data_IF_876141569635
#
_entry.id   IF_876141569635
#
_cell.length_a   1.000
_cell.length_b   1.000
_cell.length_c   1.000
_cell.angle_alpha   90.00
_cell.angle_beta   90.00
_cell.angle_gamma   90.00
#
_symmetry.space_group_name_H-M   'P 1'
#
loop_
_entity.id
_entity.type
_entity.pdbx_description
1 polymer ?
#
# COMPACT_ATOMS: atom_id res chain seq x y z
N UNK A 1 -10.57 10.10 -6.57
CA UNK A 1 -11.94 9.91 -5.97
C UNK A 1 -12.03 8.71 -5.14
N UNK A 2 -10.86 7.67 -4.52
CA UNK A 2 -11.01 7.09 -3.10
C UNK A 2 -10.31 7.31 -2.04
N UNK A 3 -9.37 8.75 -1.81
CA UNK A 3 -9.15 9.06 -0.46
C UNK A 3 -10.11 9.50 -0.36
N UNK A 4 -11.59 10.41 -0.86
CA UNK A 4 -12.58 10.54 -0.26
C UNK A 4 -13.65 9.59 0.65
N UNK A 5 -13.38 8.18 0.06
CA UNK A 5 -14.18 7.06 0.99
C UNK A 5 -13.83 6.22 2.06
N UNK A 6 -12.38 6.46 2.51
CA UNK A 6 -11.69 5.94 3.73
C UNK A 6 -12.66 6.81 4.83
N UNK A 7 -12.29 8.50 4.40
CA UNK A 7 -12.94 9.44 5.62
C UNK A 7 -14.21 9.11 5.79
N UNK A 8 -15.27 8.84 5.07
CA UNK A 8 -16.90 9.17 5.14
C UNK A 8 -17.09 7.51 5.97
N UNK A 9 -16.27 7.07 6.21
CA UNK A 9 -16.77 5.50 6.26
C UNK A 9 -16.59 5.42 8.19
N UNK A 10 -15.91 6.90 8.59
CA UNK A 10 -15.70 7.50 10.47
C UNK A 10 -16.39 8.75 11.10
N UNK A 11 -17.25 9.27 9.91
CA UNK A 11 -18.04 10.40 9.93
C UNK A 11 -19.95 10.38 10.31
N UNK A 12 -19.97 8.81 10.27
CA UNK A 12 -21.51 8.77 10.43
C UNK A 12 -22.33 8.80 11.85
N UNK A 13 -21.23 8.68 12.81
CA UNK A 13 -21.51 8.43 14.58
C UNK A 13 -22.31 9.83 14.99
N UNK A 14 -22.44 11.03 14.11
CA UNK A 14 -22.36 12.15 14.82
C UNK A 14 -23.31 13.09 14.49
N UNK A 15 -24.38 12.56 13.76
CA UNK A 15 -25.55 13.67 13.64
C UNK A 15 -26.85 13.21 13.97
N UNK A 16 -26.86 12.49 15.05
CA UNK A 16 -28.20 11.76 15.21
C UNK A 16 -28.26 12.34 16.87
N UNK A 17 -28.16 13.46 17.29
CA UNK A 17 -28.28 14.44 18.38
C UNK A 17 -29.06 15.92 18.54
N UNK A 18 -29.43 16.35 17.86
CA UNK A 18 -29.91 17.40 17.95
C UNK A 18 -31.13 17.76 17.11
N UNK A 19 -32.03 17.58 18.03
CA UNK A 19 -33.31 18.28 18.61
C UNK A 19 -34.38 17.65 19.29
N UNK A 20 -34.19 17.71 20.54
CA UNK A 20 -35.60 17.87 21.58
C UNK A 20 -35.22 18.54 22.44
N UNK A 21 -35.04 19.60 23.13
CA UNK A 21 -34.71 20.50 23.99
C UNK A 21 -36.23 20.65 24.80
N UNK A 22 -36.15 20.65 26.51
CA UNK A 22 -36.81 20.76 26.90
C UNK A 22 -37.98 19.83 27.34
N UNK A 23 -37.75 19.48 28.90
CA UNK A 23 -38.21 19.43 29.99
C UNK A 23 -37.70 18.47 31.32
N UNK A 24 -37.90 18.43 32.43
CA UNK A 24 -36.96 17.62 33.49
C UNK A 24 -35.63 17.30 33.39
N UNK A 25 -34.93 17.57 34.01
CA UNK A 25 -33.51 17.18 34.70
C UNK A 25 -33.86 15.60 35.04
N UNK A 26 -33.22 14.68 33.97
CA UNK A 26 -33.20 13.25 34.86
C UNK A 26 -32.02 13.49 35.26
N UNK A 27 -31.66 12.93 36.54
CA UNK A 27 -30.76 12.47 36.88
C UNK A 27 -29.53 12.03 36.13
N UNK A 28 -28.61 12.32 36.16
CA UNK A 28 -27.29 12.27 34.49
C UNK A 28 -27.42 10.25 35.87
N UNK A 29 -27.70 9.99 35.04
CA UNK A 29 -27.48 8.40 34.72
C UNK A 29 -25.73 8.19 34.09
N UNK A 30 -24.80 8.33 34.87
CA UNK A 30 -23.99 7.55 34.04
C UNK A 30 -23.85 6.34 33.43
N UNK A 31 -23.98 6.19 32.54
CA UNK A 31 -24.55 5.06 31.27
C UNK A 31 -22.77 4.47 31.25
N UNK A 32 -22.50 3.74 32.18
CA UNK A 32 -21.46 2.58 32.30
C UNK A 32 -21.89 2.09 31.19
N UNK A 33 -20.34 2.01 30.70
CA UNK A 33 -20.54 0.67 28.99
C UNK A 33 -20.19 -0.14 29.78
N UNK A 34 -21.10 -1.59 29.16
CA UNK A 34 -21.29 -2.71 29.41
C UNK A 34 -20.05 -3.67 28.75
N UNK A 35 -19.40 -4.15 29.79
CA UNK A 35 -18.40 -5.45 29.09
C UNK A 35 -19.23 -6.40 28.63
N UNK A 36 -18.88 -6.77 27.14
CA UNK A 36 -19.31 -7.81 26.38
C UNK A 36 -18.51 -9.39 26.81
N UNK A 37 -17.26 -8.83 26.53
CA UNK A 37 -16.68 -10.03 26.43
C UNK A 37 -14.94 -9.78 27.40
N UNK A 38 -14.19 -10.39 27.34
CA UNK A 38 -12.84 -10.48 27.88
C UNK A 38 -11.73 -11.40 27.70
N UNK A 39 -11.21 -10.94 26.50
CA UNK A 39 -10.09 -11.87 26.24
C UNK A 39 -8.52 -11.54 26.54
N UNK A 40 -7.59 -13.09 27.67
CA UNK A 40 -6.94 -12.34 28.26
C UNK A 40 -6.94 -11.22 29.04
N UNK A 41 -5.83 -10.31 28.80
CA UNK A 41 -5.92 -9.21 29.80
C UNK A 41 -7.01 -7.79 29.46
N UNK A 42 -7.94 -8.17 28.17
CA UNK A 42 -8.54 -7.16 27.26
C UNK A 42 -9.83 -7.28 27.25
N UNK A 43 -10.97 -5.97 27.72
CA UNK A 43 -11.97 -6.32 27.78
C UNK A 43 -12.72 -5.61 26.24
N UNK A 44 -13.75 -6.26 25.81
CA UNK A 44 -14.58 -5.64 25.05
C UNK A 44 -15.88 -4.93 25.27
N UNK A 45 -15.96 -3.64 25.06
CA UNK A 45 -17.23 -3.14 25.33
C UNK A 45 -18.24 -3.05 24.23
N UNK A 46 -19.95 -2.60 24.83
CA UNK A 46 -20.72 -2.48 24.13
C UNK A 46 -20.64 -1.58 23.20
N UNK A 47 -19.78 -0.87 23.34
CA UNK A 47 -19.82 0.65 22.28
C UNK A 47 -18.38 0.51 21.48
N UNK A 48 -17.86 -0.01 21.70
CA UNK A 48 -16.57 -1.08 20.67
C UNK A 48 -17.61 -1.89 19.82
N UNK A 49 -18.21 -2.83 20.08
CA UNK A 49 -18.92 -3.65 19.26
C UNK A 49 -19.66 -2.97 17.95
N UNK A 50 -20.62 -2.03 19.22
CA UNK A 50 -21.50 -1.39 18.07
C UNK A 50 -20.63 -0.45 17.14
N UNK A 51 -19.52 0.04 17.60
CA UNK A 51 -18.83 1.21 16.29
C UNK A 51 -18.40 0.26 15.13
N UNK A 52 -18.03 -0.83 15.60
CA UNK A 52 -17.23 -1.58 14.67
C UNK A 52 -18.47 -1.96 13.75
N UNK A 53 -19.59 -2.76 13.91
CA UNK A 53 -20.70 -3.00 13.45
C UNK A 53 -21.07 -2.09 12.78
N UNK A 54 -21.00 -0.65 13.09
CA UNK A 54 -21.61 0.34 11.88
C UNK A 54 -20.50 0.52 10.60
N UNK A 55 -19.30 0.54 11.02
CA UNK A 55 -18.27 0.45 10.07
C UNK A 55 -18.44 -0.78 9.65
N UNK A 56 -18.93 -1.77 9.55
CA UNK A 56 -18.87 -3.23 8.80
C UNK A 56 -19.71 -3.09 7.75
N UNK A 57 -20.96 -2.28 8.64
CA UNK A 57 -22.12 -2.09 7.61
C UNK A 57 -22.03 -1.06 6.10
N UNK A 58 -21.11 0.41 6.53
CA UNK A 58 -20.44 0.93 5.83
C UNK A 58 -19.80 0.42 4.61
N UNK A 59 -18.80 -0.89 5.13
CA UNK A 59 -17.70 -0.87 4.17
C UNK A 59 -18.48 -2.02 2.90
N UNK A 60 -19.33 -2.81 3.50
CA UNK A 60 -20.21 -3.65 2.57
C UNK A 60 -20.81 -3.17 1.63
N UNK A 61 -21.79 -2.00 2.59
CA UNK A 61 -22.50 -1.20 1.23
C UNK A 61 -21.68 -1.09 -0.20
N UNK A 62 -20.02 0.20 0.32
CA UNK A 62 -19.51 0.37 -0.51
C UNK A 62 -18.82 -0.69 -1.29
N UNK A 63 -18.71 -1.68 -0.83
CA UNK A 63 -17.97 -2.99 -1.97
C UNK A 63 -19.50 -3.83 -2.51
N UNK A 64 -20.93 -3.49 -2.26
CA UNK A 64 -22.24 -4.05 -3.22
C UNK A 64 -22.30 -5.08 -1.99
N UNK A 65 -21.63 -5.42 -1.17
CA UNK A 65 -21.95 -6.96 -0.60
C UNK A 65 -22.84 -7.09 0.68
N UNK A 66 -24.02 -7.83 0.25
CA UNK A 66 -24.67 -7.90 1.67
C UNK A 66 -24.45 -9.12 2.25
N UNK A 67 -24.14 -8.89 3.98
CA UNK A 67 -23.95 -10.06 4.43
C UNK A 67 -25.22 -10.74 5.20
N UNK A 68 -25.51 -11.86 5.52
CA UNK A 68 -26.75 -12.50 5.80
C UNK A 68 -26.53 -12.85 7.02
N UNK A 69 -25.23 -12.38 7.99
CA UNK A 69 -25.16 -12.08 9.21
C UNK A 69 -25.58 -11.14 10.27
N UNK A 70 -25.87 -10.98 11.43
CA UNK A 70 -26.45 -9.40 11.94
C UNK A 70 -24.37 -8.76 12.51
N UNK A 71 -24.60 -7.97 12.07
CA UNK A 71 -23.24 -6.87 11.92
C UNK A 71 -23.02 -6.81 13.35
N UNK A 72 -23.92 -7.35 14.40
CA UNK A 72 -23.25 -7.13 16.08
C UNK A 72 -22.27 -8.46 16.20
N UNK A 73 -22.75 -9.23 15.57
CA UNK A 73 -22.64 -10.48 15.99
C UNK A 73 -21.03 -10.79 14.83
N UNK A 74 -20.86 -10.57 13.72
CA UNK A 74 -19.74 -10.63 12.87
C UNK A 74 -18.70 -9.36 13.73
N UNK A 75 -19.28 -7.86 14.07
CA UNK A 75 -18.38 -7.18 14.89
C UNK A 75 -17.43 -7.85 16.40
N UNK A 76 -18.20 -8.37 16.63
CA UNK A 76 -18.17 -9.16 18.29
C UNK A 76 -16.73 -10.14 17.98
N UNK A 77 -16.92 -10.83 17.01
CA UNK A 77 -16.40 -12.32 15.93
C UNK A 77 -14.99 -11.28 16.24
N UNK A 78 -15.19 -10.26 15.25
CA UNK A 78 -13.79 -9.64 14.62
C UNK A 78 -12.96 -9.48 16.18
N UNK A 79 -13.33 -8.36 16.86
CA UNK A 79 -12.99 -7.96 18.24
C UNK A 79 -12.22 -9.29 19.11
N UNK A 80 -13.24 -9.96 19.38
CA UNK A 80 -12.29 -11.03 19.69
C UNK A 80 -11.46 -11.91 19.08
N UNK A 81 -11.58 -12.51 17.89
CA UNK A 81 -10.01 -12.63 17.28
C UNK A 81 -8.95 -11.23 17.18
N UNK A 82 -9.00 -10.12 17.15
CA UNK A 82 -8.14 -9.00 17.53
C UNK A 82 -7.74 -8.95 18.74
N UNK A 83 -8.17 -8.92 19.70
CA UNK A 83 -7.80 -9.11 21.31
C UNK A 83 -7.02 -10.51 21.51
N UNK A 84 -7.21 -11.31 20.85
CA UNK A 84 -6.83 -12.90 21.04
C UNK A 84 -5.40 -12.63 20.24
N UNK A 85 -5.22 -12.30 18.94
CA UNK A 85 -4.41 -11.81 18.23
C UNK A 85 -3.09 -11.17 18.91
N UNK A 86 -3.61 -9.97 19.54
CA UNK A 86 -2.93 -8.94 20.25
C UNK A 86 -2.63 -9.54 21.51
N UNK A 87 -3.32 -10.11 22.65
CA UNK A 87 -3.01 -10.87 23.84
C UNK A 87 -1.69 -11.66 23.72
N UNK A 88 -1.69 -12.48 22.18
CA UNK A 88 -0.62 -13.16 22.08
C UNK A 88 0.24 -12.98 21.90
N UNK A 89 -0.04 -11.66 20.95
CA UNK A 89 1.74 -10.62 20.31
C UNK A 89 2.60 -10.50 21.86
N UNK A 90 1.32 -10.04 22.48
CA UNK A 90 2.40 -9.67 23.48
C UNK A 90 2.99 -10.66 24.44
N UNK A 91 2.25 -11.94 24.79
CA UNK A 91 2.73 -13.10 25.53
C UNK A 91 4.13 -13.41 24.21
N UNK A 92 4.06 -13.60 23.09
CA UNK A 92 5.29 -14.38 22.22
C UNK A 92 6.42 -12.91 22.18
N UNK A 93 6.20 -11.51 22.65
CA UNK A 93 7.13 -10.83 22.49
C UNK A 93 7.01 -10.60 20.71
N UNK A 94 6.16 -10.69 20.37
CA UNK A 94 6.14 -10.01 18.66
C UNK A 94 6.22 -8.64 18.95
N UNK A 95 7.43 -8.30 17.68
CA UNK A 95 7.67 -7.12 17.88
C UNK A 95 6.85 -6.29 16.65
N UNK A 96 6.15 -5.35 16.95
CA UNK A 96 5.46 -4.80 15.93
C UNK A 96 5.75 -3.96 14.49
N UNK A 97 5.09 -4.93 13.84
CA UNK A 97 5.65 -4.88 12.29
C UNK A 97 4.58 -4.03 11.41
N UNK A 98 5.28 -2.69 10.96
CA UNK A 98 4.46 -2.07 9.86
C UNK A 98 4.27 -0.48 10.14
N UNK A 99 4.67 0.31 10.13
CA UNK A 99 4.50 1.89 9.68
C UNK A 99 4.45 2.51 11.12
N UNK A 100 4.99 3.88 11.36
CA UNK A 100 4.69 4.43 12.60
C UNK A 100 3.19 4.94 12.63
N UNK A 101 2.75 4.28 13.89
CA UNK A 101 1.85 4.13 14.57
C UNK A 101 1.37 5.73 14.74
N UNK A 102 2.57 6.02 15.52
CA UNK A 102 2.46 7.52 15.77
C UNK A 102 2.14 8.52 14.31
N UNK A 103 2.50 9.10 13.47
CA UNK A 103 2.33 9.00 12.36
C UNK A 103 0.39 8.97 12.03
N UNK A 104 0.00 8.11 11.80
CA UNK A 104 -1.35 7.23 11.79
C UNK A 104 -2.29 7.93 12.50
N UNK A 105 -1.86 7.74 14.09
CA UNK A 105 -2.56 8.28 15.31
C UNK A 105 -2.73 9.99 14.77
N UNK A 106 -1.36 10.83 14.85
CA UNK A 106 -1.60 12.37 14.19
C UNK A 106 -2.58 12.56 12.81
N UNK A 107 -2.21 12.20 11.94
CA UNK A 107 -2.89 12.25 10.63
C UNK A 107 -4.15 11.81 11.27
N UNK A 108 -4.58 10.70 11.81
CA UNK A 108 -6.35 10.35 12.10
C UNK A 108 -6.96 11.10 12.92
N UNK A 109 -6.15 11.86 14.11
CA UNK A 109 -6.71 12.41 15.14
C UNK A 109 -6.57 14.44 14.49
N UNK A 110 -5.63 14.21 13.71
CA UNK A 110 -5.86 15.95 13.05
C UNK A 110 -6.66 16.35 11.94
N UNK A 111 -6.91 15.02 11.16
CA UNK A 111 -7.99 14.93 10.44
C UNK A 111 -9.40 15.51 11.21
N UNK A 112 -9.76 14.83 12.19
CA UNK A 112 -11.39 15.30 12.83
C UNK A 112 -11.07 16.13 13.16
N UNK A 113 -9.92 16.94 13.81
CA UNK A 113 -9.69 18.56 14.53
C UNK A 113 -10.39 19.15 13.17
N UNK A 114 -9.60 18.99 12.22
CA UNK A 114 -10.13 19.84 11.41
C UNK A 114 -11.41 19.59 10.45
N UNK A 115 -11.77 18.94 10.85
CA UNK A 115 -13.08 18.48 10.20
C UNK A 115 -14.42 19.09 11.00
N UNK A 116 -13.77 19.13 12.43
CA UNK A 116 -14.70 19.61 13.68
C UNK A 116 -14.30 21.22 13.42
N UNK A 117 -13.36 21.94 12.97
CA UNK A 117 -13.29 23.18 12.90
C UNK A 117 -12.27 24.11 14.07
N UNK A 118 -10.80 23.00 14.36
CA UNK A 118 -10.34 23.30 15.02
C UNK A 118 -10.45 21.90 17.10
N UNK A 119 -9.24 22.84 17.33
CA UNK A 119 -9.01 21.88 18.89
C UNK A 119 -10.19 22.04 19.12
N UNK A 120 -10.76 23.29 20.23
CA UNK A 120 -11.63 23.43 20.83
C UNK A 120 -13.10 22.93 20.48
N UNK A 121 -13.37 23.01 19.52
CA UNK A 121 -14.72 22.59 19.41
C UNK A 121 -14.25 21.12 19.22
N UNK A 122 -13.72 20.55 18.68
CA UNK A 122 -13.27 19.23 18.66
C UNK A 122 -13.37 18.35 20.01
N UNK A 123 -12.48 19.21 20.88
CA UNK A 123 -12.97 18.63 22.52
C UNK A 123 -14.32 19.38 23.25
N UNK A 124 -14.44 20.07 23.12
CA UNK A 124 -16.23 20.32 22.92
C UNK A 124 -17.55 19.13 22.41
N UNK A 125 -17.07 18.79 21.42
CA UNK A 125 -18.33 17.26 20.71
C UNK A 125 -17.34 16.14 21.52
N UNK A 126 -16.71 16.09 21.46
CA UNK A 126 -15.77 15.07 22.34
C UNK A 126 -16.05 14.59 23.40
N UNK A 127 -15.72 15.93 24.33
CA UNK A 127 -16.08 16.07 25.84
C UNK A 127 -15.04 15.60 26.09
N UNK A 128 -13.58 15.49 25.75
CA UNK A 128 -12.34 15.20 26.28
C UNK A 128 -11.39 15.76 25.89
N UNK A 129 -10.29 16.17 26.26
CA UNK A 129 -8.98 16.85 25.83
C UNK A 129 -8.33 15.99 24.71
N UNK A 130 -7.72 16.78 24.01
CA UNK A 130 -7.14 16.27 22.44
C UNK A 130 -6.30 15.36 23.42
N UNK A 131 -5.85 15.55 24.27
CA UNK A 131 -4.14 14.75 24.61
C UNK A 131 -4.94 13.32 25.02
N UNK A 132 -5.98 13.17 25.88
CA UNK A 132 -6.55 12.16 26.01
C UNK A 132 -7.42 11.41 24.75
N UNK A 133 -7.77 11.45 23.75
CA UNK A 133 -8.14 11.38 22.67
C UNK A 133 -7.24 10.71 22.05
N UNK A 134 -6.14 11.68 21.83
CA UNK A 134 -4.58 10.85 21.04
C UNK A 134 -4.31 9.53 21.74
N UNK A 135 -3.96 9.64 23.22
CA UNK A 135 -3.85 8.29 23.67
C UNK A 135 -4.63 7.19 23.61
N UNK A 136 -6.01 7.60 23.57
CA UNK A 136 -6.86 6.32 23.40
C UNK A 136 -7.28 5.94 21.63
N UNK A 137 -6.46 6.52 21.08
CA UNK A 137 -6.63 6.36 19.83
C UNK A 137 -5.37 6.21 18.99
N UNK A 138 -4.18 6.16 19.61
CA UNK A 138 -2.85 5.25 19.80
C UNK A 138 -2.86 3.92 20.21
N UNK A 139 -3.62 4.27 22.09
CA UNK A 139 -3.98 2.40 22.19
C UNK A 139 -4.17 1.37 21.44
N UNK A 140 -5.69 2.04 20.36
CA UNK A 140 -6.49 1.00 19.38
C UNK A 140 -5.31 0.85 18.24
N UNK A 141 -4.97 1.69 17.62
CA UNK A 141 -3.47 1.82 16.60
C UNK A 141 -2.14 0.17 16.89
N UNK A 142 -1.94 0.81 18.23
CA UNK A 142 -1.26 -0.43 18.45
C UNK A 142 -1.58 -1.53 18.90
N UNK A 143 -2.78 -1.58 19.49
CA UNK A 143 -3.72 -3.01 19.60
C UNK A 143 -4.07 -3.71 18.10
N UNK A 144 -4.22 -3.14 17.03
CA UNK A 144 -4.75 -3.78 15.56
C UNK A 144 -3.19 -3.82 14.90
N UNK A 145 -2.25 -3.04 15.42
CA UNK A 145 -0.71 -3.11 14.83
C UNK A 145 -0.12 -4.70 15.48
N UNK A 146 0.01 -4.85 16.47
CA UNK A 146 0.24 -6.00 17.34
C UNK A 146 -0.39 -6.95 16.66
N UNK A 147 -1.93 -7.50 16.65
CA UNK A 147 -2.91 -8.17 16.31
C UNK A 147 -2.19 -8.69 14.60
N UNK A 148 -2.05 -7.53 13.89
CA UNK A 148 -1.63 -7.94 12.42
C UNK A 148 -0.23 -8.32 12.57
N UNK A 149 0.16 -8.07 13.56
CA UNK A 149 1.65 -8.39 13.60
C UNK A 149 2.18 -9.95 13.58
N UNK A 150 1.30 -10.40 14.51
CA UNK A 150 0.84 -12.00 15.31
C UNK A 150 0.59 -12.52 14.10
N UNK A 151 -0.75 -12.05 13.45
CA UNK A 151 -1.23 -13.00 12.19
C UNK A 151 -0.10 -13.07 11.28
N UNK A 152 0.76 -12.18 10.75
CA UNK A 152 1.61 -11.89 9.85
C UNK A 152 2.61 -13.44 10.41
N UNK A 153 3.28 -12.88 11.66
CA UNK A 153 4.47 -14.13 12.06
C UNK A 153 3.75 -15.80 12.13
N UNK A 154 2.45 -15.84 12.36
CA UNK A 154 1.96 -17.58 12.38
C UNK A 154 2.01 -17.47 10.16
N UNK A 155 1.74 -16.49 9.66
CA UNK A 155 1.71 -17.39 8.44
C UNK A 155 2.58 -17.04 7.40
N UNK A 156 3.43 -16.37 8.05
CA UNK A 156 4.92 -15.99 7.01
C UNK A 156 5.39 -17.12 7.28
N UNK A 157 5.67 -18.20 7.76
CA UNK A 157 6.42 -19.44 7.99
C UNK A 157 5.97 -20.19 7.16
N UNK A 158 4.87 -20.41 6.55
CA UNK A 158 3.90 -21.68 6.05
C UNK A 158 4.41 -21.26 4.49
N UNK A 159 5.23 -22.42 4.16
CA UNK A 159 5.57 -22.82 2.98
C UNK A 159 4.84 -23.86 2.54
N UNK A 160 5.08 -23.62 0.82
CA UNK A 160 4.29 -24.89 0.06
C UNK A 160 5.07 -25.53 -0.80
N UNK A 161 5.03 -26.66 -1.40
CA UNK A 161 6.15 -27.41 -1.84
C UNK A 161 5.66 -28.17 -2.93
N UNK A 162 5.53 -28.37 -3.99
CA UNK A 162 5.00 -28.75 -5.58
C UNK A 162 3.75 -30.36 -5.34
N UNK A 163 4.20 -31.16 -4.80
CA UNK A 163 3.45 -32.46 -4.17
C UNK A 163 2.04 -31.43 -3.79
N UNK A 164 2.05 -30.23 -3.27
CA UNK A 164 0.96 -29.78 -2.52
C UNK A 164 0.12 -29.18 -3.19
N UNK A 165 0.56 -28.44 -4.47
CA UNK A 165 -0.17 -27.56 -5.44
C UNK A 165 -0.48 -28.64 -6.37
N UNK A 166 -0.55 -29.46 -6.71
CA UNK A 166 -1.07 -30.55 -7.46
C UNK A 166 -2.06 -31.24 -6.60
N UNK A 167 -1.76 -31.57 -4.89
CA UNK A 167 -3.37 -32.01 -4.52
C UNK A 167 -4.56 -30.97 -4.21
N UNK A 168 -3.99 -29.75 -4.22
CA UNK A 168 -4.50 -28.61 -4.08
C UNK A 168 -5.24 -28.72 -5.28
N UNK A 169 -4.84 -28.08 -5.93
CA UNK A 169 -5.08 -28.80 -7.86
C UNK A 169 -6.70 -29.45 -8.37
N UNK A 170 -6.26 -30.95 -7.53
CA UNK A 170 -6.95 -32.16 -7.79
C UNK A 170 -8.28 -32.30 -7.17
N UNK A 171 -7.69 -31.24 -5.37
CA UNK A 171 -9.09 -31.39 -4.25
C UNK A 171 -10.40 -30.43 -5.47
N UNK A 172 -10.28 -29.24 -6.28
CA UNK A 172 -10.51 -28.18 -6.42
C UNK A 172 -11.86 -28.96 -7.13
N UNK A 173 -13.21 -29.20 -7.40
CA UNK A 173 -14.01 -29.36 -8.60
C UNK A 173 -13.89 -28.95 -9.42
N UNK A 174 -13.49 -29.71 -10.50
CA UNK A 174 -13.54 -29.13 -11.96
C UNK A 174 -14.25 -27.90 -12.29
N UNK A 175 -15.72 -27.92 -12.10
CA UNK A 175 -16.83 -26.79 -11.99
C UNK A 175 -16.19 -25.55 -11.55
N UNK A 176 -15.62 -25.86 -10.55
CA UNK A 176 -14.87 -24.74 -9.56
C UNK A 176 -13.61 -24.89 -9.79
N UNK A 177 -12.97 -24.54 -10.74
CA UNK A 177 -11.50 -24.65 -11.57
C UNK A 177 -12.14 -22.89 -11.43
N UNK A 178 -10.95 -21.92 -10.89
CA UNK A 178 -10.73 -20.38 -11.26
C UNK A 178 -10.18 -20.00 -12.93
N UNK A 179 -11.59 -19.65 -13.92
CA UNK A 179 -11.22 -18.89 -14.83
C UNK A 179 -9.93 -17.88 -14.96
N UNK A 180 -8.85 -18.17 -15.53
CA UNK A 180 -7.69 -17.30 -15.82
C UNK A 180 -8.61 -16.58 -17.21
N UNK A 181 -8.19 -15.25 -16.67
CA UNK A 181 -8.44 -14.13 -17.67
C UNK A 181 -7.50 -13.99 -19.25
N UNK A 182 -7.55 -13.31 -20.19
CA UNK A 182 -7.02 -13.26 -21.15
C UNK A 182 -5.58 -12.41 -20.92
N UNK A 183 -4.38 -13.40 -20.82
CA UNK A 183 -3.19 -12.88 -20.54
C UNK A 183 -2.25 -12.24 -21.86
N UNK A 184 -1.25 -11.75 -21.96
CA UNK A 184 -0.38 -10.87 -22.61
C UNK A 184 0.96 -11.26 -22.44
N UNK A 185 1.53 -11.54 -23.48
CA UNK A 185 2.98 -11.66 -23.50
C UNK A 185 3.61 -10.40 -24.62
N UNK A 186 4.17 -9.63 -23.90
CA UNK A 186 4.71 -8.46 -24.43
C UNK A 186 6.32 -7.93 -24.57
N UNK A 187 6.65 -7.13 -25.78
CA UNK A 187 7.49 -6.69 -25.60
C UNK A 187 7.94 -5.16 -25.93
N UNK A 188 9.09 -4.59 -24.90
CA UNK A 188 8.93 -2.94 -25.15
C UNK A 188 10.47 -2.39 -25.32
N UNK A 189 10.43 -1.31 -25.95
CA UNK A 189 11.73 -0.86 -26.53
C UNK A 189 11.15 0.91 -25.73
N UNK A 190 12.09 1.15 -24.83
CA UNK A 190 12.16 2.66 -24.23
C UNK A 190 12.96 3.57 -24.32
N UNK A 191 13.06 4.46 -24.31
CA UNK A 191 14.12 6.00 -25.11
C UNK A 191 13.30 6.84 -24.00
N UNK A 192 14.84 6.94 -23.32
CA UNK A 192 14.70 8.82 -22.38
C UNK A 192 14.80 9.52 -23.27
N UNK A 193 14.47 10.69 -22.90
CA UNK A 193 14.69 12.18 -23.61
C UNK A 193 16.58 12.27 -24.09
N UNK A 194 17.01 12.73 -24.62
CA UNK A 194 18.42 12.86 -25.00
C UNK A 194 19.41 13.84 -23.65
N UNK A 195 18.17 14.72 -23.48
CA UNK A 195 18.72 15.42 -22.40
C UNK A 195 18.67 15.54 -21.22
N UNK A 196 18.73 13.94 -20.92
CA UNK A 196 18.49 13.54 -19.31
C UNK A 196 19.24 14.00 -18.46
N UNK A 197 20.67 14.30 -19.02
CA UNK A 197 21.49 14.46 -18.28
C UNK A 197 21.52 16.23 -18.28
N UNK A 198 21.11 16.81 -18.89
CA UNK A 198 20.96 18.33 -19.02
C UNK A 198 20.03 18.70 -18.00
N UNK A 199 18.83 18.09 -18.23
CA UNK A 199 17.40 17.56 -17.17
C UNK A 199 17.99 17.44 -15.89
N UNK A 200 19.05 16.18 -15.64
CA UNK A 200 19.63 16.05 -13.98
C UNK A 200 19.83 17.36 -13.67
N UNK A 201 21.33 17.80 -14.11
CA UNK A 201 22.14 19.00 -14.14
C UNK A 201 20.94 19.99 -13.87
N UNK A 202 20.41 20.77 -14.40
CA UNK A 202 19.82 21.94 -14.25
C UNK A 202 18.25 21.78 -13.02
N UNK A 203 18.12 20.14 -12.05
CA UNK A 203 17.44 19.92 -11.23
C UNK A 203 18.54 19.85 -10.17
N UNK A 204 20.03 19.19 -10.38
CA UNK A 204 20.43 19.56 -9.42
C UNK A 204 20.81 21.35 -9.12
N UNK A 205 21.37 21.97 -10.05
CA UNK A 205 21.38 23.22 -9.87
C UNK A 205 20.05 24.11 -9.27
N UNK A 206 19.05 23.57 -9.64
CA UNK A 206 17.78 24.41 -9.05
C UNK A 206 17.49 23.95 -7.59
N UNK A 207 18.18 22.82 -6.74
CA UNK A 207 18.27 22.43 -5.27
C UNK A 207 19.50 23.13 -4.48
N UNK A 208 20.61 23.51 -5.50
CA UNK A 208 21.37 24.04 -4.92
C UNK A 208 21.00 25.32 -4.44
N UNK A 209 20.38 26.00 -5.41
CA UNK A 209 19.87 27.13 -5.19
C UNK A 209 19.25 27.21 -3.93
N UNK A 210 17.77 26.66 -3.80
CA UNK A 210 17.50 26.56 -2.57
C UNK A 210 17.86 25.92 -1.65
N UNK A 211 18.68 24.99 -1.80
CA UNK A 211 20.06 24.53 -0.34
C UNK A 211 20.48 26.19 0.08
N UNK A 212 20.90 26.92 -0.81
CA UNK A 212 21.82 27.85 -0.56
C UNK A 212 21.35 28.95 0.23
N UNK A 213 19.73 29.37 -0.29
CA UNK A 213 18.71 30.68 0.25
C UNK A 213 18.18 30.09 1.63
N UNK A 214 17.86 28.43 2.04
CA UNK A 214 17.69 28.10 3.16
C UNK A 214 19.19 28.30 4.34
N UNK A 215 20.12 28.04 4.00
CA UNK A 215 21.55 28.28 4.39
C UNK A 215 21.61 29.43 5.08
N UNK A 216 20.95 30.25 3.77
CA UNK A 216 21.77 32.01 4.40
C UNK A 216 20.46 32.60 5.15
N UNK A 217 19.36 31.97 5.59
CA UNK A 217 18.22 32.48 5.94
C UNK A 217 17.26 33.30 4.89
N UNK A 218 17.49 32.65 3.64
CA UNK A 218 16.44 33.68 2.35
C UNK A 218 15.55 33.58 2.36
N UNK A 219 15.20 31.86 2.49
CA UNK A 219 14.05 31.23 2.39
C UNK A 219 13.88 29.88 3.62
N UNK A 220 12.46 29.90 4.13
CA UNK A 220 12.12 29.02 4.78
C UNK A 220 12.17 27.14 3.71
N UNK A 221 13.05 26.21 4.94
CA UNK A 221 13.11 25.60 4.21
C UNK A 221 11.19 24.70 3.57
N UNK A 222 10.34 24.84 4.50
CA UNK A 222 9.27 24.90 4.51
C UNK A 222 8.32 25.10 3.02
N UNK A 223 8.53 26.47 3.01
CA UNK A 223 8.24 27.15 2.43
C UNK A 223 8.62 27.02 0.68
N UNK A 224 9.68 26.09 0.56
CA UNK A 224 10.48 26.07 -0.57
C UNK A 224 9.59 24.36 -0.84
N UNK A 225 9.80 23.36 0.16
CA UNK A 225 9.06 22.28 -0.26
C UNK A 225 7.94 22.27 -0.64
N UNK A 226 6.54 23.33 0.24
CA UNK A 226 5.75 23.53 -0.06
C UNK A 226 5.72 24.02 -2.13
N UNK A 227 5.96 24.81 -2.16
CA UNK A 227 6.61 25.59 -3.61
C UNK A 227 6.74 24.23 -4.63
N UNK A 228 7.79 23.65 -4.61
CA UNK A 228 8.30 23.38 -5.46
C UNK A 228 8.57 21.45 -5.03
N UNK A 229 8.46 20.84 -4.10
CA UNK A 229 8.79 19.48 -4.07
C UNK A 229 7.44 18.82 -4.74
N UNK A 230 8.28 17.41 -5.27
CA UNK A 230 7.35 16.53 -6.41
C UNK A 230 6.86 15.26 -5.36
N UNK A 231 6.61 15.35 -3.87
CA UNK A 231 6.38 14.41 -3.47
C UNK A 231 5.25 14.73 -2.33
N UNK A 232 4.41 13.84 -1.59
CA UNK A 232 3.20 13.68 -0.75
C UNK A 232 3.53 14.87 0.54
N UNK A 233 5.04 14.94 1.16
CA UNK A 233 5.32 15.25 2.23
C UNK A 233 5.38 16.82 1.64
N UNK A 234 5.10 17.25 0.69
CA UNK A 234 5.06 18.79 0.11
C UNK A 234 4.06 19.71 0.54
N UNK A 235 2.88 18.94 0.64
CA UNK A 235 1.65 19.86 1.47
C UNK A 235 1.99 20.05 2.73
N UNK A 236 2.72 19.38 3.63
CA UNK A 236 3.33 19.74 4.88
C UNK A 236 5.04 20.32 5.22
N UNK A 237 4.88 20.77 4.37
CA UNK A 237 6.65 21.60 3.97
C UNK A 237 7.44 20.51 3.63
N UNK A 238 7.08 19.21 3.54
CA UNK A 238 8.58 18.30 3.31
C UNK A 238 8.62 17.21 4.79
N UNK A 239 8.12 17.76 6.01
CA UNK A 239 8.24 17.35 7.05
C UNK A 239 7.93 15.73 7.14
N UNK A 240 8.46 15.00 7.54
CA UNK A 240 7.75 13.48 7.50
C UNK A 240 8.01 12.72 9.30
N UNK A 241 7.24 11.84 9.56
CA UNK A 241 7.40 11.56 11.32
C UNK A 241 8.52 11.32 11.25
N UNK A 242 9.28 11.15 12.55
CA UNK A 242 10.66 10.30 12.97
C UNK A 242 10.50 9.05 13.14
N UNK A 243 11.46 8.27 12.34
CA UNK A 243 11.62 7.07 11.70
C UNK A 243 12.92 6.26 11.98
N UNK A 244 13.33 5.45 12.10
CA UNK A 244 14.68 5.34 11.88
C UNK A 244 15.11 5.14 10.11
N UNK A 245 16.17 4.95 10.87
CA UNK A 245 17.39 5.18 9.41
C UNK A 245 17.11 4.15 8.31
N UNK A 246 17.14 2.90 8.75
CA UNK A 246 15.82 1.13 7.68
C UNK A 246 14.73 2.13 7.10
N UNK A 247 13.86 2.98 7.46
CA UNK A 247 12.97 3.10 7.06
C UNK A 247 13.27 3.83 5.37
N UNK A 248 14.16 4.53 5.28
CA UNK A 248 14.76 4.78 4.23
C UNK A 248 15.35 4.44 3.25
N UNK A 249 15.48 4.61 1.97
CA UNK A 249 16.40 4.24 0.79
C UNK A 249 17.68 4.27 1.14
N UNK A 250 18.64 3.56 0.85
CA UNK A 250 20.22 3.65 1.78
C UNK A 250 20.59 4.83 1.10
N UNK A 251 20.55 5.78 0.24
CA UNK A 251 21.06 7.06 -0.20
C UNK A 251 20.69 7.88 0.49
N UNK A 252 19.15 8.01 0.88
CA UNK A 252 18.46 8.74 1.88
C UNK A 252 19.27 8.70 3.30
N UNK A 253 18.98 7.50 4.08
CA UNK A 253 19.40 7.34 5.35
C UNK A 253 20.90 7.28 5.38
N UNK A 254 21.51 6.98 4.33
CA UNK A 254 23.28 7.43 4.71
C UNK A 254 23.96 8.38 4.67
N UNK A 255 22.99 9.67 3.76
CA UNK A 255 22.95 11.22 4.43
C UNK A 255 22.04 11.64 5.41
N UNK A 256 21.40 11.07 6.12
CA UNK A 256 20.16 11.77 7.32
C UNK A 256 21.31 11.17 8.73
N UNK A 257 22.29 10.19 8.79
CA UNK A 257 22.93 9.69 9.25
C UNK A 257 24.19 10.68 9.60
N UNK A 258 24.33 11.06 9.00
CA UNK A 258 25.78 12.42 8.76
C UNK A 258 25.11 13.70 9.19
N UNK A 259 24.00 14.08 9.46
CA UNK A 259 23.26 15.16 9.77
C UNK A 259 23.34 15.48 11.00
N UNK A 260 23.47 16.53 11.47
CA UNK A 260 23.09 17.45 12.74
C UNK A 260 22.14 17.97 12.56
N UNK A 261 20.90 18.32 13.55
CA UNK A 261 19.68 18.60 14.27
C UNK A 261 20.00 20.33 13.33
N UNK A 262 19.16 21.05 12.31
CA UNK A 262 19.43 21.68 12.18
C UNK A 262 19.80 22.09 10.36
N UNK A 263 20.61 21.11 10.29
CA UNK A 263 21.52 21.02 9.05
C UNK A 263 20.80 20.72 7.94
N UNK A 264 20.82 20.90 6.94
CA UNK A 264 20.75 20.62 5.50
C UNK A 264 21.74 19.87 4.49
N UNK A 265 21.15 18.36 4.21
CA UNK A 265 22.60 18.22 3.49
C UNK A 265 22.53 18.65 1.90
N UNK A 266 24.31 17.85 1.56
CA UNK A 266 24.04 18.23 0.07
C UNK A 266 23.03 17.54 -0.71
N UNK A 267 23.00 17.63 -2.08
CA UNK A 267 22.01 16.86 -3.00
C UNK A 267 22.31 15.36 -2.59
N UNK A 268 21.01 14.63 -2.50
CA UNK A 268 21.01 13.38 -2.35
C UNK A 268 20.44 12.64 -3.34
N UNK A 269 20.89 11.70 -4.51
CA UNK A 269 20.48 11.16 -5.30
C UNK A 269 19.82 9.78 -4.94
N UNK A 270 18.66 9.36 -5.07
CA UNK A 270 17.90 8.34 -4.74
C UNK A 270 16.79 7.76 -6.12
N UNK A 271 16.86 6.20 -6.23
CA UNK A 271 15.64 6.11 -7.24
C UNK A 271 14.43 7.38 -7.28
N UNK A 272 13.89 7.89 -6.52
CA UNK A 272 12.92 9.30 -6.52
C UNK A 272 13.66 10.30 -6.66
N UNK A 273 14.45 10.23 -7.56
CA UNK A 273 15.19 11.50 -7.80
C UNK A 273 16.19 12.03 -7.07
N UNK A 274 16.34 13.57 -6.89
CA UNK A 274 17.29 14.25 -6.05
C UNK A 274 16.41 15.34 -5.09
N UNK A 275 17.30 15.05 -3.96
CA UNK A 275 16.78 15.29 -2.57
C UNK A 275 17.89 16.18 -2.13
N UNK A 276 17.18 17.53 -1.22
CA UNK A 276 17.83 17.93 -0.08
C UNK A 276 17.10 16.94 1.17
N UNK A 277 18.03 17.31 2.24
CA UNK A 277 17.29 16.72 3.50
C UNK A 277 18.23 17.93 4.54
N UNK A 278 17.01 18.20 5.55
CA UNK A 278 16.76 18.80 6.96
C UNK A 278 16.42 18.18 8.24
N UNK A 279 17.55 17.45 8.86
CA UNK A 279 17.04 16.79 10.19
C UNK A 279 16.56 17.74 11.25
N UNK A 280 15.47 18.15 11.11
CA UNK A 280 15.07 18.95 12.11
C UNK A 280 15.29 18.08 14.02
N UNK A 281 15.17 16.93 14.39
CA UNK A 281 16.00 16.71 15.63
C UNK A 281 16.10 15.16 15.19
N UNK A 282 16.71 14.55 16.45
CA UNK A 282 16.79 13.05 16.64
C UNK A 282 16.43 12.51 18.30
N UNK A 283 15.58 11.77 17.84
CA UNK A 283 14.70 11.26 18.83
C UNK A 283 15.10 9.82 19.29
N UNK A 284 16.42 9.28 19.92
CA UNK A 284 16.45 7.83 20.35
C UNK A 284 17.62 7.40 18.74
N UNK A 285 16.33 6.64 18.54
CA UNK A 285 17.36 6.15 17.02
C UNK A 285 16.47 6.59 15.91
N UNK A 286 15.51 7.27 16.34
CA UNK A 286 14.66 8.23 14.98
C UNK A 286 15.01 9.39 14.39
N UNK A 287 14.86 9.80 13.28
CA UNK A 287 14.94 11.09 12.41
C UNK A 287 14.39 12.27 12.05
N UNK A 288 13.68 12.80 12.95
CA UNK A 288 12.59 13.65 12.47
C UNK A 288 13.54 14.76 11.69
N UNK A 289 12.95 14.68 10.34
CA UNK A 289 13.78 15.44 9.29
C UNK A 289 12.10 15.96 7.79
N UNK A 290 13.07 16.91 7.27
CA UNK A 290 12.13 17.03 6.24
C UNK A 290 12.93 17.14 4.31
N UNK A 291 12.45 16.68 3.65
CA UNK A 291 13.34 17.04 2.71
C UNK A 291 12.39 17.59 1.12
N UNK A 292 13.43 18.27 0.39
CA UNK A 292 12.38 18.91 -0.79
C UNK A 292 13.11 17.35 -2.42
N UNK A 293 12.00 16.96 -2.85
CA UNK A 293 12.16 15.90 -4.00
C UNK A 293 12.23 16.79 -5.05
N UNK A 294 13.14 17.13 -6.24
CA UNK A 294 12.90 17.52 -7.54
C UNK A 294 13.19 16.16 -8.17
N UNK A 295 12.43 15.72 -9.55
CA UNK A 295 13.06 15.06 -10.57
C UNK A 295 12.99 16.16 -11.95
N UNK A 296 13.82 15.46 -12.56
CA UNK A 296 13.86 15.95 -13.76
C UNK A 296 12.74 16.55 -14.73
N UNK A 297 13.22 17.45 -15.24
CA UNK A 297 12.21 17.71 -15.86
C UNK A 297 12.39 18.51 -17.91
N UNK A 298 11.60 17.85 -18.60
CA UNK A 298 11.49 18.37 -20.05
C UNK A 298 11.06 19.42 -19.87
N UNK A 299 11.02 20.18 -21.79
CA UNK A 299 10.20 20.37 -22.44
C UNK A 299 9.31 19.67 -23.22
N UNK A 300 8.16 20.14 -24.26
CA UNK A 300 7.51 19.54 -24.99
C UNK A 300 8.51 18.48 -25.80
N UNK A 301 9.43 19.75 -26.74
CA UNK A 301 10.18 19.09 -27.92
C UNK A 301 11.14 17.99 -27.06
N UNK A 302 12.26 18.24 -26.28
CA UNK A 302 12.61 17.21 -25.51
C UNK A 302 11.74 15.88 -25.11
N UNK A 303 10.40 15.63 -24.64
CA UNK A 303 9.76 14.84 -24.82
C UNK A 303 9.65 14.19 -26.24
N UNK A 304 9.80 15.03 -26.94
CA UNK A 304 8.74 14.88 -28.23
C UNK A 304 10.09 13.86 -29.55
N UNK A 305 11.37 13.64 -29.12
CA UNK A 305 12.65 13.56 -29.52
C UNK A 305 12.47 12.02 -29.85
N UNK A 306 12.60 11.37 -28.42
CA UNK A 306 12.58 9.97 -28.01
C UNK A 306 11.02 8.93 -28.50
N UNK A 307 10.12 9.65 -28.62
CA UNK A 307 8.53 9.68 -29.83
C UNK A 307 9.42 9.26 -31.06
N UNK A 308 9.90 10.15 -31.89
CA UNK A 308 9.98 10.44 -32.91
C UNK A 308 11.23 9.15 -33.80
N UNK A 309 11.93 9.04 -32.60
CA UNK A 309 13.19 7.64 -33.15
C UNK A 309 12.66 6.58 -33.06
N UNK A 310 11.65 6.74 -31.84
CA UNK A 310 10.86 5.24 -31.46
C UNK A 310 10.20 5.02 -33.09
N UNK A 311 9.26 6.12 -33.27
CA UNK A 311 8.38 5.90 -34.29
C UNK A 311 9.28 5.35 -35.55
N UNK A 312 10.11 5.76 -35.98
CA UNK A 312 11.40 5.60 -37.04
C UNK A 312 11.81 3.81 -36.86
N UNK A 313 12.52 3.54 -35.87
CA UNK A 313 12.24 2.33 -35.58
C UNK A 313 11.49 1.40 -35.36
N UNK A 314 10.08 1.95 -35.44
CA UNK A 314 8.68 0.57 -35.52
C UNK A 314 8.72 0.32 -36.51
N UNK A 315 8.73 1.77 -37.71
CA UNK A 315 8.63 1.68 -39.03
C UNK A 315 9.89 0.92 -40.18
N UNK A 316 11.23 0.65 -39.05
CA UNK A 316 12.07 -0.88 -39.52
C UNK A 316 11.45 -1.91 -39.27
N UNK A 317 10.93 -1.99 -38.18
CA UNK A 317 10.39 -3.08 -37.95
C UNK A 317 8.99 -3.85 -38.16
N UNK A 318 8.18 -3.25 -38.47
CA UNK A 318 7.17 -3.18 -39.68
C UNK A 318 7.43 -3.40 -41.07
N UNK A 319 8.61 -2.97 -41.66
CA UNK A 319 9.09 -3.22 -43.17
C UNK A 319 9.61 -4.40 -42.94
N UNK A 320 10.26 -4.99 -42.00
CA UNK A 320 11.01 -6.45 -41.68
C UNK A 320 12.57 -5.89 -42.07
N UNK A 321 12.45 -4.76 -41.96
CA UNK A 321 14.55 -4.59 -42.37
C UNK A 321 15.09 -4.78 -40.51
N UNK A 322 14.16 -4.33 -39.46
CA UNK A 322 14.99 -5.70 -38.51
C UNK A 322 14.16 -6.06 -37.63
N UNK A 323 14.33 -7.06 -36.68
CA UNK A 323 13.51 -7.98 -35.91
C UNK A 323 13.43 -6.49 -34.58
N UNK A 324 11.89 -7.02 -33.68
CA UNK A 324 11.92 -5.99 -32.65
C UNK A 324 13.19 -6.59 -31.63
N UNK A 325 13.75 -8.10 -31.81
CA UNK A 325 14.68 -8.14 -31.23
C UNK A 325 16.43 -7.46 -30.65
N UNK A 326 16.20 -7.08 -32.26
CA UNK A 326 17.65 -6.44 -32.78
C UNK A 326 17.57 -4.97 -32.44
N UNK A 327 16.10 -4.20 -32.59
CA UNK A 327 15.78 -3.43 -32.19
C UNK A 327 16.04 -3.32 -30.80
N UNK A 328 15.45 -3.85 -29.57
CA UNK A 328 15.40 -3.61 -28.72
C UNK A 328 17.16 -3.76 -27.96
N UNK A 329 17.94 -4.76 -28.27
CA UNK A 329 19.12 -4.83 -28.07
C UNK A 329 19.72 -3.35 -28.77
N UNK A 330 19.87 -2.75 -29.80
CA UNK A 330 20.77 -1.53 -30.34
C UNK A 330 19.85 -0.61 -29.46
N UNK A 331 18.73 -0.43 -29.54
CA UNK A 331 18.32 0.86 -29.35
C UNK A 331 17.57 0.87 -27.70
N UNK A 332 17.29 0.34 -27.29
CA UNK A 332 16.73 0.73 -25.81
C UNK A 332 17.49 0.69 -24.63
N UNK A 333 16.90 1.69 -23.87
CA UNK A 333 17.22 2.22 -22.84
C UNK A 333 17.14 1.76 -21.48
N UNK A 334 16.20 0.62 -21.29
CA UNK A 334 15.96 0.12 -20.31
C UNK A 334 16.69 -1.40 -20.66
N UNK A 335 17.85 -1.37 -19.50
CA UNK A 335 18.54 -2.64 -19.67
C UNK A 335 18.55 -4.04 -18.89
N UNK A 336 16.80 -4.07 -18.27
CA UNK A 336 16.23 -4.98 -17.75
C UNK A 336 15.86 -5.98 -19.23
N UNK A 337 15.46 -5.63 -19.95
CA UNK A 337 15.15 -5.92 -21.11
C UNK A 337 15.38 -6.53 -22.33
N UNK A 338 16.63 -5.03 -22.38
CA UNK A 338 17.49 -4.93 -23.71
C UNK A 338 17.58 -5.99 -24.28
N UNK A 339 18.61 -7.22 -23.35
CA UNK A 339 19.60 -8.01 -23.87
C UNK A 339 18.21 -9.64 -24.25
N UNK A 340 17.48 -9.30 -23.69
CA UNK A 340 16.04 -10.51 -23.79
C UNK A 340 15.26 -10.28 -24.60
N UNK A 341 15.11 -9.39 -26.13
CA UNK A 341 14.68 -9.38 -26.85
C UNK A 341 13.55 -8.25 -26.55
N UNK A 342 13.29 -7.50 -25.47
CA UNK A 342 12.79 -6.67 -25.15
C UNK A 342 11.58 -7.03 -24.37
N UNK A 343 11.42 -8.79 -23.95
CA UNK A 343 10.78 -9.32 -23.49
C UNK A 343 10.09 -8.75 -22.12
N UNK A 344 8.84 -8.30 -21.50
CA UNK A 344 8.85 -7.73 -19.85
C UNK A 344 8.58 -9.02 -19.68
N UNK A 345 9.12 -8.73 -18.03
CA UNK A 345 8.62 -9.36 -16.51
C UNK A 345 8.63 -8.80 -15.82
N UNK A 346 8.02 -9.23 -14.65
CA UNK A 346 7.29 -8.23 -13.54
C UNK A 346 8.62 -8.52 -12.77
N UNK A 347 9.94 -9.39 -12.71
CA UNK A 347 11.35 -8.74 -11.74
C UNK A 347 11.42 -7.87 -11.45
N UNK A 348 11.48 -6.07 -11.84
CA UNK A 348 11.48 -4.63 -11.41
C UNK A 348 10.33 -4.78 -10.50
N UNK A 349 9.09 -5.25 -10.63
CA UNK A 349 7.83 -5.29 -9.17
C UNK A 349 8.42 -6.23 -8.04
N UNK A 350 8.95 -7.54 -8.32
CA UNK A 350 9.05 -8.72 -7.21
C UNK A 350 10.42 -7.91 -6.54
N UNK A 351 11.30 -7.44 -7.42
CA UNK A 351 12.20 -7.01 -6.83
C UNK A 351 12.32 -5.57 -5.70
N UNK A 352 11.64 -5.70 -5.80
CA UNK A 352 10.95 -4.18 -4.89
C UNK A 352 9.93 -4.50 -3.68
N UNK A 353 9.69 -5.22 -3.96
CA UNK A 353 8.50 -6.18 -2.88
C UNK A 353 10.02 -7.00 -2.07
N UNK A 354 11.09 -6.91 -2.29
CA UNK A 354 12.20 -7.63 -1.49
C UNK A 354 11.83 -9.29 -1.87
N UNK A 355 11.01 -9.81 -2.47
CA UNK A 355 10.60 -10.96 -3.40
C UNK A 355 12.07 -11.90 -4.36
N UNK A 356 12.76 -12.44 -3.98
CA UNK A 356 13.79 -12.69 -4.66
C UNK A 356 13.53 -14.60 -5.38
N UNK A 357 12.35 -14.94 -5.07
CA UNK A 357 12.03 -16.20 -5.75
C UNK A 357 12.21 -16.25 -7.38
N UNK A 358 13.48 -17.18 -7.83
CA UNK A 358 13.69 -16.82 -9.19
C UNK A 358 12.33 -17.27 -9.76
N UNK A 359 11.29 -18.55 -9.57
CA UNK A 359 10.22 -18.49 -10.22
C UNK A 359 9.29 -17.48 -10.78
N UNK A 360 9.37 -16.34 -9.71
CA UNK A 360 8.18 -15.61 -9.68
C UNK A 360 8.67 -14.26 -10.26
N UNK A 361 10.13 -14.32 -10.56
CA UNK A 361 11.20 -13.32 -11.56
C UNK A 361 10.84 -13.21 -13.03
N UNK A 362 10.36 -14.47 -13.14
CA UNK A 362 10.20 -14.67 -14.61
C UNK A 362 8.79 -15.23 -15.39
N UNK A 363 7.88 -14.71 -14.67
CA UNK A 363 6.89 -14.18 -15.20
C UNK A 363 6.56 -13.08 -16.22
N UNK A 364 6.28 -13.53 -17.21
CA UNK A 364 6.02 -12.89 -18.69
C UNK A 364 4.82 -12.23 -19.12
N UNK A 365 3.89 -13.05 -18.26
CA UNK A 365 2.56 -13.19 -18.74
C UNK A 365 1.47 -12.19 -17.78
N UNK A 366 0.78 -11.51 -18.37
CA UNK A 366 -0.31 -10.46 -17.86
C UNK A 366 -1.10 -10.34 -17.88
N UNK A 367 -2.43 -10.18 -16.63
CA UNK A 367 -3.29 -9.63 -16.96
C UNK A 367 -3.76 -8.69 -17.21
N UNK A 368 -4.77 -8.25 -17.52
CA UNK A 368 -5.49 -6.47 -17.26
C UNK A 368 -5.08 -6.22 -16.15
N UNK A 369 -5.69 -6.61 -15.15
CA UNK A 369 -5.30 -6.20 -13.79
C UNK A 369 -3.79 -6.14 -13.29
N UNK A 370 -2.68 -6.84 -13.73
CA UNK A 370 -1.51 -6.01 -13.61
C UNK A 370 -1.17 -4.96 -14.40
N UNK A 371 -1.98 -4.42 -15.06
CA UNK A 371 -1.99 -2.84 -15.77
C UNK A 371 -2.15 -2.02 -14.57
N UNK A 372 -1.68 -0.73 -14.53
CA UNK A 372 -2.28 0.49 -13.32
C UNK A 372 -1.88 0.30 -12.15
N UNK A 373 -2.42 1.32 -11.48
CA UNK A 373 -1.60 1.87 -10.02
C UNK A 373 -1.58 0.84 -8.86
N UNK A 374 -2.21 -0.18 -9.11
CA UNK A 374 -1.90 -1.51 -8.56
C UNK A 374 -1.10 -3.05 -8.67
N UNK A 375 -1.26 -2.83 -10.50
CA UNK A 375 -0.60 -4.31 -10.75
C UNK A 375 0.97 -3.62 -11.14
N UNK A 376 1.49 -2.18 -10.93
CA UNK A 376 2.44 -2.21 -11.16
C UNK A 376 3.30 -2.04 -12.48
N UNK A 377 2.44 -2.38 -14.01
CA UNK A 377 2.58 -2.07 -14.61
C UNK A 377 1.92 -0.90 -15.44
N UNK A 378 2.39 0.02 -16.34
CA UNK A 378 2.00 1.50 -16.97
C UNK A 378 0.32 0.54 -17.76
N UNK A 379 -0.23 1.54 -17.34
CA UNK A 379 -1.64 1.63 -18.10
C UNK A 379 -1.87 1.50 -19.75
N UNK A 380 -0.51 2.63 -19.61
CA UNK A 380 -0.56 3.03 -21.32
C UNK A 380 0.34 1.98 -22.27
N UNK A 381 0.77 0.64 -21.70
CA UNK A 381 1.57 -0.36 -21.77
C UNK A 381 0.14 -1.09 -22.73
N UNK A 382 -0.86 -1.35 -21.76
CA UNK A 382 -2.35 -2.15 -21.53
C UNK A 382 -3.15 -1.36 -23.23
N UNK A 383 -3.13 -0.25 -23.30
CA UNK A 383 -4.21 0.62 -23.93
C UNK A 383 -3.33 0.47 -25.45
N UNK A 384 -1.88 0.30 -25.38
CA UNK A 384 -1.12 0.00 -26.95
C UNK A 384 -1.44 -1.59 -26.71
N UNK A 385 -1.06 -2.42 -26.70
CA UNK A 385 -1.38 -3.83 -26.44
C UNK A 385 -2.64 -4.23 -26.86
N UNK A 386 -4.02 -3.80 -26.21
CA UNK A 386 -5.57 -4.32 -26.37
C UNK A 386 -5.62 -3.72 -28.05
N UNK A 387 -5.08 -2.59 -28.71
CA UNK A 387 -5.22 -2.26 -30.31
C UNK A 387 -4.49 -3.43 -31.57
N UNK A 388 -3.55 -4.36 -30.70
CA UNK A 388 -2.37 -4.31 -31.78
C UNK A 388 -2.65 -6.19 -31.76
N UNK A 389 -2.43 -6.59 -32.99
CA UNK A 389 -2.55 -8.14 -33.32
C UNK A 389 -1.09 -8.85 -32.88
N UNK A 390 -1.25 -9.86 -32.81
CA UNK A 390 0.17 -10.82 -32.32
C UNK A 390 1.15 -10.53 -33.39
N UNK A 391 2.31 -9.98 -33.17
CA UNK A 391 3.39 -9.83 -34.10
C UNK A 391 3.61 -8.20 -34.44
N UNK A 392 2.45 -7.27 -34.32
CA UNK A 392 2.30 -5.99 -34.40
C UNK A 392 3.20 -5.00 -33.47
N UNK A 393 3.78 -3.91 -34.09
CA UNK A 393 4.52 -3.12 -33.31
C UNK A 393 3.04 -1.35 -32.98
N UNK A 394 3.12 -1.22 -31.98
CA UNK A 394 2.52 0.06 -31.49
C UNK A 394 3.06 1.43 -32.35
N UNK A 395 2.46 2.64 -32.35
CA UNK A 395 3.07 3.35 -32.51
C UNK A 395 3.72 4.18 -31.29
N UNK A 396 4.89 5.55 -31.32
CA UNK A 396 5.19 5.78 -30.03
C UNK A 396 4.39 6.27 -29.10
N UNK A 397 4.53 5.89 -27.69
CA UNK A 397 3.79 6.65 -26.43
C UNK A 397 4.67 6.76 -25.54
N UNK A 398 4.09 8.31 -25.17
CA UNK A 398 4.36 8.68 -23.49
C UNK A 398 4.14 7.70 -22.39
N UNK A 399 5.16 7.18 -21.24
CA UNK A 399 5.05 6.86 -20.14
C UNK A 399 6.01 7.33 -19.27
N UNK A 400 5.88 6.52 -17.76
CA UNK A 400 6.57 6.91 -16.59
C UNK A 400 6.81 5.59 -16.28
N UNK A 401 8.30 5.41 -15.86
CA UNK A 401 8.49 4.65 -14.97
C UNK A 401 8.14 4.71 -14.09
N UNK A 402 8.10 3.00 -12.96
CA UNK A 402 7.94 2.98 -11.88
C UNK A 402 8.51 4.08 -10.48
N UNK A 403 9.59 5.08 -10.76
CA UNK A 403 10.56 6.20 -10.35
C UNK A 403 9.36 7.70 -10.63
N UNK A 404 9.08 7.56 -11.53
CA UNK A 404 7.94 8.85 -12.10
C UNK A 404 8.55 9.51 -13.30
N UNK A 405 9.95 9.02 -13.70
CA UNK A 405 10.88 9.48 -14.92
C UNK A 405 10.03 9.69 -16.54
N UNK A 406 10.26 10.48 -16.76
CA UNK A 406 9.38 10.75 -17.92
C UNK A 406 9.98 9.72 -19.61
N UNK A 407 9.46 8.48 -20.66
CA UNK A 407 10.43 8.50 -20.92
C UNK A 407 9.08 8.33 -22.39
N UNK A 408 9.91 7.41 -23.33
CA UNK A 408 8.79 7.21 -24.28
C UNK A 408 9.26 5.61 -24.73
N UNK A 409 8.09 4.85 -25.01
CA UNK A 409 7.59 3.58 -25.56
C UNK A 409 7.32 2.86 -27.01
N UNK A 410 7.52 2.14 -27.41
CA UNK A 410 6.73 1.39 -28.50
C UNK A 410 7.01 -0.18 -27.30
N UNK A 411 5.74 -1.09 -28.14
CA UNK A 411 5.13 -2.42 -27.53
C UNK A 411 4.91 -3.08 -28.44
N UNK A 412 5.51 -4.18 -28.93
CA UNK A 412 5.09 -4.77 -29.82
C UNK A 412 4.28 -6.26 -28.82
N UNK A 413 2.89 -6.88 -29.08
CA UNK A 413 2.75 -8.14 -28.94
C UNK A 413 2.89 -9.51 -29.04
N UNK A 414 3.73 -9.74 -28.39
CA UNK A 414 3.97 -11.02 -28.65
C UNK A 414 3.14 -12.04 -28.61
N UNK A 415 2.35 -12.54 -27.73
CA UNK A 415 1.11 -13.33 -27.91
C UNK A 415 -0.11 -13.14 -26.73
N UNK A 416 -0.90 -13.73 -27.25
CA UNK A 416 -2.04 -13.44 -26.36
C UNK A 416 -2.69 -15.20 -26.24
N UNK A 417 -2.38 -15.31 -24.71
CA UNK A 417 -3.27 -16.38 -23.82
C UNK A 417 -4.82 -16.23 -23.89
N UNK A 418 -5.65 -16.73 -24.61
CA UNK A 418 -7.11 -16.86 -24.03
C UNK A 418 -7.40 -16.93 -22.86
N UNK A 419 -8.50 -16.62 -22.50
CA UNK A 419 -9.53 -16.58 -21.22
C UNK A 419 -9.73 -18.30 -20.93
N UNK A 420 -9.08 -19.15 -20.23
CA UNK A 420 -9.11 -20.32 -20.46
C UNK A 420 -9.38 -21.08 -18.70
N UNK A 421 -9.94 -21.86 -18.34
CA UNK A 421 -9.67 -22.99 -16.74
C UNK A 421 -8.60 -22.99 -16.73
N UNK A 422 -8.29 -22.75 -15.44
CA UNK A 422 -6.78 -22.59 -14.82
C UNK A 422 -6.28 -24.26 -14.83
N UNK A 423 -4.78 -24.54 -15.31
CA UNK A 423 -4.58 -25.54 -15.45
C UNK A 423 -3.18 -25.62 -15.03
N UNK A 424 -2.55 -26.93 -14.29
CA UNK A 424 -1.26 -27.28 -13.99
C UNK A 424 -0.25 -26.61 -14.63
N UNK A 425 -0.33 -26.90 -15.97
CA UNK A 425 0.47 -26.82 -16.85
C UNK A 425 0.98 -25.37 -16.96
N UNK A 426 0.13 -24.25 -17.07
CA UNK A 426 0.47 -23.05 -17.82
C UNK A 426 0.24 -22.10 -16.75
N UNK A 427 -0.74 -22.27 -15.50
CA UNK A 427 -0.89 -21.70 -14.23
C UNK A 427 -0.42 -21.90 -13.20
N UNK A 428 1.03 -22.63 -13.56
CA UNK A 428 1.35 -23.77 -11.60
C UNK A 428 1.32 -22.13 -10.91
N UNK A 429 2.40 -20.99 -11.04
CA UNK A 429 2.61 -19.91 -10.03
C UNK A 429 0.99 -20.05 -9.06
N UNK A 430 0.27 -19.19 -9.77
CA UNK A 430 -1.07 -18.99 -9.68
C UNK A 430 -1.85 -19.91 -9.19
N UNK A 431 -1.75 -20.98 -9.18
CA UNK A 431 -2.43 -22.50 -8.53
C UNK A 431 -1.03 -22.38 -7.15
N UNK A 432 -0.35 -22.22 -7.63
CA UNK A 432 1.21 -22.34 -5.94
C UNK A 432 0.43 -21.10 -5.24
N UNK A 433 0.44 -19.78 -5.65
CA UNK A 433 -0.22 -19.11 -4.74
C UNK A 433 -1.87 -19.26 -4.14
N UNK A 434 -2.62 -19.37 -4.74
CA UNK A 434 -3.83 -19.63 -4.18
C UNK A 434 -3.90 -21.34 -3.08
N UNK A 435 -3.26 -22.04 -3.64
CA UNK A 435 -3.07 -23.14 -2.48
C UNK A 435 -1.66 -22.94 -1.05
N UNK A 436 -0.79 -21.98 -1.54
CA UNK A 436 -0.54 -21.33 -0.36
C UNK A 436 -1.42 -20.61 0.81
N UNK A 437 -1.98 -19.74 0.39
CA UNK A 437 -3.26 -19.16 0.46
C UNK A 437 -4.38 -20.02 1.21
N UNK A 438 -4.49 -20.71 0.71
CA UNK A 438 -5.08 -21.81 1.62
C UNK A 438 -4.59 -22.46 3.06
N UNK A 439 -3.18 -22.92 2.70
CA UNK A 439 -2.45 -23.41 3.17
C UNK A 439 -2.80 -22.78 4.53
N UNK A 440 -1.93 -21.77 4.74
CA UNK A 440 -1.66 -20.52 5.36
C UNK A 440 -3.56 -20.23 5.89
N UNK A 441 -4.51 -19.76 5.53
CA UNK A 441 -5.79 -19.87 6.17
C UNK A 441 -5.76 -21.63 6.91
N UNK A 442 -5.38 -22.50 6.70
CA UNK A 442 -6.17 -23.82 7.17
C UNK A 442 -5.11 -23.78 8.73
N UNK A 443 -3.55 -23.81 8.17
CA UNK A 443 -2.68 -23.07 9.35
C UNK A 443 -3.15 -22.21 10.40
N UNK A 444 -3.80 -21.29 10.08
CA UNK A 444 -4.10 -19.79 11.12
C UNK A 444 -5.37 -20.43 11.47
N UNK A 445 -6.10 -21.21 11.13
CA UNK A 445 -7.51 -21.65 11.32
C UNK A 445 -6.92 -22.52 12.85
N UNK A 446 -6.41 -23.44 12.42
CA UNK A 446 -5.82 -24.33 13.05
C UNK A 446 -5.21 -23.78 14.71
N UNK A 447 -4.46 -22.69 14.39
CA UNK A 447 -3.55 -21.94 15.27
C UNK A 447 -4.71 -20.97 16.01
N UNK A 448 -5.20 -20.40 15.59
CA UNK A 448 -6.51 -19.56 16.24
C UNK A 448 -7.26 -20.63 17.06
N UNK A 449 -7.87 -21.84 16.78
CA UNK A 449 -8.45 -22.98 17.80
C UNK A 449 -7.54 -23.37 18.82
N UNK A 450 -6.34 -23.83 18.55
CA UNK A 450 -5.52 -23.83 19.86
C UNK A 450 -5.42 -22.50 20.54
N UNK A 451 -5.51 -21.76 20.12
CA UNK A 451 -5.42 -20.61 21.45
C UNK A 451 -6.44 -20.21 21.86
N UNK A 452 -7.93 -20.22 21.50
CA UNK A 452 -9.08 -20.48 21.76
C UNK A 452 -9.08 -21.15 23.11
N UNK A 453 -8.70 -22.46 22.86
CA UNK A 453 -8.41 -23.33 23.61
C UNK A 453 -7.66 -22.77 25.56
N UNK A 454 -6.79 -22.23 25.07
CA UNK A 454 -5.50 -21.95 26.38
C UNK A 454 -5.56 -20.72 26.77
N UNK A 455 -6.65 -19.86 26.09
CA UNK A 455 -6.29 -18.54 26.43
C UNK A 455 -7.49 -17.95 27.31
N UNK A 456 -7.69 -17.18 28.78
CA UNK A 456 -9.04 -17.30 28.87
C UNK A 456 -10.10 -16.05 28.37
N UNK A 457 -11.41 -16.11 28.27
CA UNK A 457 -12.05 -15.98 26.89
C UNK A 457 -13.71 -16.23 27.82
N UNK A 458 -13.93 -14.77 28.08
CA UNK A 458 -15.59 -14.68 28.86
C UNK A 458 -16.14 -13.69 27.57
N UNK A 459 -17.52 -14.48 27.08
CA UNK A 459 -18.63 -13.49 26.52
C UNK A 459 -20.01 -13.82 27.64
N UNK A 460 -20.26 -12.24 27.78
CA UNK A 460 -21.23 -12.23 28.47
C UNK A 460 -22.96 -13.07 28.15
N UNK A 461 -23.39 -13.45 28.62
CA UNK A 461 -24.61 -14.25 28.36
C UNK A 461 -25.75 -14.09 27.31
N UNK A 462 -25.59 -12.87 27.19
CA UNK A 462 -26.54 -11.75 26.73
C UNK A 462 -26.05 -11.90 25.06
N UNK A 463 -24.94 -12.14 24.84
CA UNK A 463 -23.90 -11.98 23.26
C UNK A 463 -23.54 -13.35 23.41
N UNK A 464 -23.91 -14.63 23.65
CA UNK A 464 -23.64 -16.14 22.90
C UNK A 464 -24.38 -16.30 22.46
N UNK A 465 -24.49 -16.46 21.17
CA UNK A 465 -25.15 -17.25 19.66
C UNK A 465 -24.19 -18.62 19.49
N UNK A 466 -25.22 -19.15 18.85
CA UNK A 466 -24.88 -20.74 17.96
C UNK A 466 -23.57 -20.66 17.34
N UNK A 467 -22.94 -19.43 16.51
CA UNK A 467 -22.25 -19.27 15.90
C UNK A 467 -21.27 -19.27 16.80
N UNK A 468 -21.06 -18.12 17.44
CA UNK A 468 -19.76 -18.41 18.61
C UNK A 468 -19.29 -19.72 19.33
N UNK A 469 -20.93 -20.43 19.25
CA UNK A 469 -20.32 -22.16 20.12
C UNK A 469 -19.57 -22.77 18.88
N UNK A 470 -20.45 -22.83 17.84
CA UNK A 470 -19.68 -23.79 16.80
C UNK A 470 -18.42 -23.41 16.55
N UNK A 471 -18.04 -21.90 16.33
CA UNK A 471 -16.47 -21.21 16.08
C UNK A 471 -15.73 -21.32 17.42
N UNK A 472 -16.19 -22.22 18.52
CA UNK A 472 -15.38 -22.32 19.51
C UNK A 472 -15.07 -20.94 20.67
N UNK A 473 -15.57 -20.00 20.35
CA UNK A 473 -15.59 -18.58 21.53
C UNK A 473 -16.47 -19.08 22.43
N UNK A 474 -16.74 -20.03 22.87
CA UNK A 474 -17.93 -20.31 23.65
C UNK A 474 -17.70 -21.71 24.46
N UNK A 475 -17.29 -21.48 25.79
CA UNK A 475 -16.78 -23.31 25.95
C UNK A 475 -17.62 -23.57 27.14
#
# INVERSE_FOLDING_TARGET
>A
MMRKIVILAMLAVSIITAQYAEAQQPRRQVMLDKVVAVVGGSSILHSEVSEYAEALVMQHRQMGYTSDRDPMDEALEALLEQKLLYNQALIDSVDMMGGDVHSRVEQYVNTLVDEAGGIQEFERREHMPIFNYREMVRARFEEQAYAQSMKSNVISKVTIVPGEVERYYRSIDKDNLPMIGEQYVYAHITKFPSSLKEAQQRTRERLLDMRERVITGQAQFSVLARMYSMDGAAMYGGEMEPAPSSFYVRPFAEALEKLRPGQVSEIVETEFGFHIIELIDKIGDKYHCRHILLRPTFTRDELMQPAHELDSIANLIRSGSMTFGEAALQFSDDASTKHNGGIVSNHDILARMGVYDGARLTATRFLEEDFGAEGGKALEDYNALKTLKVGEVSDSYQSTDLMGNQMSKIVQLVEVIPAHVASLEEDYIRLEEMALLKKQEEVYNSWLDEKKQSMYIYIAPDYRNETLREKGWVK
#
